data_IF_181357213584
#
_entry.id   IF_181357213584
#
_cell.length_a   1.000
_cell.length_b   1.000
_cell.length_c   1.000
_cell.angle_alpha   90.00
_cell.angle_beta   90.00
_cell.angle_gamma   90.00
#
_symmetry.space_group_name_H-M   'P 1'
#
loop_
_entity.id
_entity.type
_entity.pdbx_description
1 polymer ?
#
# COMPACT_ATOMS: atom_id res chain seq x y z
N UNK A 1 16.74 -23.25 -16.64
CA UNK A 1 16.68 -22.31 -15.46
C UNK A 1 15.05 -23.30 -14.73
N UNK A 2 16.03 -23.97 -13.56
CA UNK A 2 14.97 -24.12 -12.84
C UNK A 2 14.98 -24.25 -10.90
N UNK A 3 14.01 -24.07 -10.47
CA UNK A 3 13.77 -23.74 -9.18
C UNK A 3 14.77 -24.94 -7.96
N UNK A 4 15.35 -24.24 -7.15
CA UNK A 4 16.06 -25.07 -6.32
C UNK A 4 15.42 -24.90 -4.83
N UNK A 5 15.02 -26.11 -4.17
CA UNK A 5 14.35 -25.71 -2.89
C UNK A 5 15.22 -25.60 -1.76
N UNK A 6 16.78 -25.94 -2.31
CA UNK A 6 18.22 -25.97 -1.24
C UNK A 6 18.21 -23.93 -1.13
N UNK A 7 17.97 -23.36 -2.55
CA UNK A 7 18.04 -21.62 -2.21
C UNK A 7 17.37 -20.94 -1.49
N UNK A 8 17.72 -19.70 -1.03
CA UNK A 8 16.95 -19.12 -0.19
C UNK A 8 16.05 -18.28 -1.95
N UNK A 9 14.54 -17.57 -1.34
CA UNK A 9 13.82 -17.31 -2.32
C UNK A 9 14.53 -16.46 -3.19
N UNK A 10 14.92 -15.20 -2.28
CA UNK A 10 15.75 -14.25 -3.37
C UNK A 10 16.76 -14.89 -4.34
N UNK A 11 17.67 -15.70 -3.92
CA UNK A 11 18.83 -16.25 -5.10
C UNK A 11 17.93 -16.87 -5.77
N UNK A 12 16.84 -17.98 -5.80
CA UNK A 12 15.67 -18.19 -6.76
C UNK A 12 15.33 -17.21 -8.07
N UNK A 13 14.84 -16.25 -7.33
CA UNK A 13 14.48 -15.30 -8.03
C UNK A 13 15.51 -14.57 -8.77
N UNK A 14 16.09 -13.78 -8.35
CA UNK A 14 17.59 -13.65 -8.92
C UNK A 14 17.72 -14.48 -10.56
N UNK A 15 17.84 -15.66 -9.60
CA UNK A 15 18.75 -16.50 -10.73
C UNK A 15 17.88 -16.82 -12.21
N UNK A 16 16.21 -16.70 -11.96
CA UNK A 16 15.18 -16.98 -12.42
C UNK A 16 15.04 -15.99 -13.46
N UNK A 17 14.82 -15.22 -13.19
CA UNK A 17 14.83 -13.65 -13.56
C UNK A 17 16.03 -12.84 -14.73
N UNK A 18 16.99 -13.24 -14.07
CA UNK A 18 18.56 -12.95 -14.91
C UNK A 18 18.48 -11.42 -14.09
N UNK A 19 17.99 -10.75 -12.88
CA UNK A 19 18.29 -9.87 -12.38
C UNK A 19 18.88 -9.86 -10.93
N UNK A 20 19.50 -8.76 -10.22
CA UNK A 20 19.72 -9.07 -9.12
C UNK A 20 19.04 -7.51 -8.63
N UNK A 21 18.67 -7.99 -7.22
CA UNK A 21 17.83 -6.82 -6.44
C UNK A 21 18.68 -6.42 -5.58
N UNK A 22 18.08 -5.04 -5.23
CA UNK A 22 18.97 -3.68 -4.97
C UNK A 22 18.70 -4.52 -3.33
N UNK A 23 19.48 -4.60 -2.63
CA UNK A 23 19.72 -5.12 -1.07
C UNK A 23 19.90 -3.52 -0.61
N UNK A 24 18.91 -3.66 0.47
CA UNK A 24 19.06 -2.45 1.72
C UNK A 24 20.11 -3.00 2.44
N UNK A 25 20.89 -2.04 1.85
CA UNK A 25 22.32 -1.57 2.89
C UNK A 25 22.04 -1.31 4.39
N UNK A 26 22.49 -1.79 5.30
CA UNK A 26 21.99 -1.47 6.53
C UNK A 26 22.63 -0.01 6.77
N UNK A 27 23.66 0.65 5.98
CA UNK A 27 23.93 1.41 5.72
C UNK A 27 23.26 2.87 5.70
N UNK A 28 21.79 2.64 5.13
CA UNK A 28 21.28 4.00 4.48
C UNK A 28 19.97 4.01 5.05
N UNK A 29 20.01 3.88 6.95
CA UNK A 29 18.96 4.84 7.45
C UNK A 29 19.52 5.82 7.94
N UNK A 30 19.40 7.08 6.68
CA UNK A 30 19.63 8.50 7.34
C UNK A 30 18.04 8.46 7.40
N UNK A 31 17.34 8.57 8.63
CA UNK A 31 16.25 8.62 9.14
C UNK A 31 15.55 8.32 10.31
N UNK A 32 16.87 8.39 11.72
CA UNK A 32 15.93 8.50 13.12
C UNK A 32 16.03 6.72 13.98
N UNK A 33 16.68 6.74 14.97
CA UNK A 33 16.77 5.40 15.62
C UNK A 33 16.11 4.85 16.02
N UNK A 34 16.27 3.32 15.83
CA UNK A 34 15.63 2.52 16.97
C UNK A 34 15.17 3.21 18.69
N UNK A 35 14.01 2.90 18.87
CA UNK A 35 13.32 2.84 20.50
C UNK A 35 12.47 1.90 20.65
N UNK A 36 12.47 1.42 21.34
CA UNK A 36 11.65 0.25 22.16
C UNK A 36 10.23 0.35 21.41
N UNK A 37 10.07 -1.14 20.93
CA UNK A 37 8.29 -1.48 20.33
C UNK A 37 8.30 -0.87 18.51
N UNK A 38 9.54 -0.44 18.02
CA UNK A 38 9.54 0.14 16.56
C UNK A 38 8.71 -0.48 16.06
N UNK A 39 7.81 0.16 15.32
CA UNK A 39 6.33 -0.13 14.94
C UNK A 39 7.66 -0.42 13.10
N UNK A 40 7.33 -2.16 13.16
CA UNK A 40 7.48 -1.83 11.33
C UNK A 40 6.95 -1.18 10.72
N UNK A 41 7.57 -0.63 9.86
CA UNK A 41 6.68 0.70 9.44
C UNK A 41 5.86 -0.38 8.13
N UNK A 42 4.52 -0.30 8.07
CA UNK A 42 3.61 -0.85 7.51
C UNK A 42 3.15 0.02 6.38
N UNK A 43 3.14 -1.00 5.06
CA UNK A 43 3.59 -0.51 3.58
C UNK A 43 1.53 -0.37 3.62
N UNK A 44 1.30 0.48 2.98
CA UNK A 44 -0.12 0.72 2.04
C UNK A 44 -0.56 -0.72 1.83
N UNK A 45 -1.41 -1.02 1.68
CA UNK A 45 -2.32 -2.13 1.22
C UNK A 45 -2.18 -2.35 -0.47
N UNK A 46 -2.59 -0.98 -0.60
CA UNK A 46 -2.85 -0.27 -2.20
C UNK A 46 -1.69 -0.76 -3.31
N UNK A 47 -0.94 0.34 -3.05
CA UNK A 47 0.54 0.79 -3.13
C UNK A 47 1.79 -0.04 -2.83
N UNK A 48 1.90 -0.32 -1.79
CA UNK A 48 3.25 -1.53 -1.04
C UNK A 48 4.01 -0.55 -0.92
N UNK A 49 3.54 1.04 -0.47
CA UNK A 49 5.15 2.02 -0.23
C UNK A 49 4.60 2.28 1.15
N UNK A 50 6.15 2.33 1.96
CA UNK A 50 5.45 3.21 3.06
C UNK A 50 5.22 4.75 2.86
N UNK A 51 5.66 5.68 2.10
CA UNK A 51 5.93 6.74 1.62
C UNK A 51 5.29 6.86 0.36
N UNK A 52 4.55 7.64 0.16
CA UNK A 52 3.81 8.38 -1.09
C UNK A 52 3.30 9.44 -1.38
N UNK A 53 4.53 10.22 -1.44
CA UNK A 53 4.50 12.09 -2.16
C UNK A 53 4.50 12.62 -0.57
N UNK A 54 5.30 12.09 0.49
CA UNK A 54 5.47 12.44 1.90
C UNK A 54 4.49 12.18 2.51
N UNK A 55 3.38 11.37 2.45
CA UNK A 55 2.64 10.31 2.67
C UNK A 55 2.51 9.35 3.48
N UNK A 56 2.06 9.03 4.91
CA UNK A 56 2.17 7.69 5.42
C UNK A 56 0.69 6.95 5.65
N UNK A 57 0.85 5.64 5.67
CA UNK A 57 -0.84 4.81 5.33
C UNK A 57 -1.23 4.65 6.90
N UNK A 58 -1.63 6.66 6.88
CA UNK A 58 -2.78 6.51 8.40
C UNK A 58 -4.21 5.98 8.51
N UNK A 59 -4.62 5.55 7.25
CA UNK A 59 -6.26 5.01 7.29
C UNK A 59 -6.14 3.76 7.30
N UNK A 60 -6.34 2.97 8.28
CA UNK A 60 -6.50 1.39 8.52
C UNK A 60 -7.98 1.27 7.86
N UNK A 61 -8.23 -0.09 7.68
CA UNK A 61 -9.47 -0.98 7.75
C UNK A 61 -10.26 -1.10 9.34
N UNK A 62 -11.77 -0.33 9.47
CA UNK A 62 -12.08 -0.68 10.39
C UNK A 62 -12.46 -1.47 11.21
N UNK A 63 -12.80 -2.80 10.58
CA UNK A 63 -12.55 -4.27 10.90
C UNK A 63 -11.25 -4.41 11.64
N UNK A 64 -11.19 -4.18 12.96
CA UNK A 64 -10.41 -4.82 13.93
C UNK A 64 -9.55 -6.27 13.52
N UNK A 65 -10.12 -7.26 12.89
CA UNK A 65 -9.36 -8.36 12.36
C UNK A 65 -8.36 -8.42 10.88
N UNK A 66 -9.01 -6.94 10.28
CA UNK A 66 -8.57 -6.83 9.20
C UNK A 66 -7.00 -5.79 9.94
N UNK A 67 -7.62 -4.34 9.73
CA UNK A 67 -6.76 -3.38 10.54
C UNK A 67 -5.64 -2.87 9.08
N UNK A 68 -5.49 -3.24 7.78
CA UNK A 68 -4.56 -3.08 7.08
C UNK A 68 -4.89 -1.59 6.53
N UNK A 69 -3.42 -0.47 6.60
CA UNK A 69 -3.32 0.76 5.92
C UNK A 69 -3.36 1.18 5.46
N UNK A 70 -3.98 1.99 4.82
CA UNK A 70 -3.53 2.91 3.33
C UNK A 70 -2.94 4.23 3.58
N UNK A 71 -2.75 5.03 2.77
CA UNK A 71 -2.73 6.04 2.11
C UNK A 71 -4.07 6.72 1.93
N UNK A 72 -4.17 7.87 2.89
CA UNK A 72 -5.63 9.03 1.98
C UNK A 72 -5.38 8.99 0.63
N UNK A 73 -4.39 9.56 -0.10
CA UNK A 73 -4.22 9.66 -1.80
C UNK A 73 -4.60 8.12 -2.50
N UNK A 74 -3.58 7.06 -1.49
CA UNK A 74 -4.43 6.30 -2.70
C UNK A 74 -5.74 5.22 -2.78
N UNK A 75 -6.48 6.02 -1.28
CA UNK A 75 -7.78 5.93 -1.29
C UNK A 75 -8.61 6.59 -1.93
N UNK A 76 -8.36 7.97 -2.30
CA UNK A 76 -8.98 9.05 -3.07
C UNK A 76 -8.50 9.49 -4.11
N UNK A 77 -6.78 9.79 -4.12
CA UNK A 77 -6.58 10.25 -5.56
C UNK A 77 -5.98 9.38 -6.71
N UNK A 78 -7.07 9.39 -7.80
CA UNK A 78 -6.84 8.95 -9.41
C UNK A 78 -5.57 9.18 -9.90
N UNK A 79 -4.75 9.11 -9.42
CA UNK A 79 -3.44 9.43 -9.94
C UNK A 79 -3.21 9.14 -11.45
N UNK A 80 -3.73 9.90 -12.16
CA UNK A 80 -3.10 9.26 -13.94
C UNK A 80 -2.45 10.84 -14.37
N UNK A 81 -1.45 10.88 -13.65
CA UNK A 81 -0.26 12.04 -14.42
C UNK A 81 1.04 10.66 -14.04
N UNK A 82 1.83 11.04 -15.61
CA UNK A 82 2.95 9.77 -16.34
C UNK A 82 4.02 9.68 -14.86
N UNK A 83 4.02 7.96 -16.15
CA UNK A 83 5.25 7.47 -15.63
C UNK A 83 5.55 6.77 -14.47
N UNK A 84 4.58 6.06 -13.56
CA UNK A 84 5.06 5.67 -12.08
C UNK A 84 3.56 4.91 -11.73
N UNK A 85 3.87 3.23 -12.30
CA UNK A 85 2.62 2.16 -11.84
C UNK A 85 1.47 2.97 -11.77
N UNK A 86 0.00 1.71 -12.55
CA UNK A 86 -1.29 2.16 -12.38
C UNK A 86 -1.26 1.63 -10.73
N UNK A 87 -1.57 2.93 -9.96
CA UNK A 87 -2.26 2.87 -8.42
C UNK A 87 -3.40 3.05 -8.91
N UNK A 88 -4.27 1.08 -8.95
CA UNK A 88 -5.74 1.29 -8.89
C UNK A 88 -6.45 1.85 -7.81
N UNK A 89 -6.43 3.15 -7.43
CA UNK A 89 -7.19 3.85 -7.10
C UNK A 89 -8.29 2.91 -6.00
N UNK A 90 -8.28 2.84 -4.53
CA UNK A 90 -9.82 2.24 -3.79
C UNK A 90 -11.15 3.15 -4.64
N UNK A 91 -10.77 4.59 -4.45
CA UNK A 91 -12.31 5.52 -4.50
C UNK A 91 -12.42 5.42 -6.38
N UNK A 92 -11.22 5.12 -7.45
CA UNK A 92 -11.91 4.78 -8.85
C UNK A 92 -12.48 3.38 -8.97
N UNK A 93 -11.84 2.30 -7.88
CA UNK A 93 -12.44 1.01 -7.81
C UNK A 93 -13.67 1.44 -6.91
N UNK A 94 -14.29 1.86 -5.96
CA UNK A 94 -14.88 2.13 -5.13
C UNK A 94 -16.09 2.97 -6.39
N UNK A 95 -16.03 3.66 -6.83
CA UNK A 95 -16.63 4.46 -7.84
C UNK A 95 -17.30 3.58 -9.14
N UNK A 96 -16.21 2.15 -9.53
CA UNK A 96 -16.78 1.46 -10.18
C UNK A 96 -18.05 0.31 -10.13
N UNK A 97 -17.81 0.29 -8.53
CA UNK A 97 -18.72 -0.67 -7.72
C UNK A 97 -20.12 0.32 -7.71
N UNK A 98 -21.66 -0.38 -8.35
CA UNK A 98 -22.54 0.45 -8.01
C UNK A 98 -23.30 0.30 -6.42
N UNK A 99 -22.68 -0.40 -5.24
CA UNK A 99 -23.02 -0.21 -4.22
C UNK A 99 -21.94 0.68 -3.36
N UNK A 100 -21.32 1.64 -3.90
CA UNK A 100 -20.69 2.77 -3.52
C UNK A 100 -21.49 3.73 -3.31
N UNK A 101 -21.29 4.56 -2.05
CA UNK A 101 -22.28 5.81 -1.72
C UNK A 101 -21.16 7.28 -1.17
N UNK A 102 -21.82 8.37 -1.55
CA UNK A 102 -20.70 8.99 -1.24
C UNK A 102 -21.81 10.23 -0.53
N UNK A 103 -21.39 10.80 0.46
CA UNK A 103 -21.92 11.88 1.56
C UNK A 103 -20.92 13.04 1.55
N UNK A 104 -21.14 13.86 0.84
CA UNK A 104 -20.71 14.95 1.39
C UNK A 104 -19.08 15.00 1.06
N UNK A 105 -17.94 14.86 1.46
CA UNK A 105 -16.24 14.59 1.10
C UNK A 105 -16.56 13.01 1.78
N UNK A 106 -16.68 12.25 2.51
CA UNK A 106 -16.82 10.93 2.60
C UNK A 106 -17.58 10.11 1.90
N UNK A 107 -16.30 8.99 0.79
CA UNK A 107 -16.63 8.13 0.36
C UNK A 107 -17.50 6.32 1.35
N UNK A 108 -17.96 5.96 0.76
CA UNK A 108 -18.46 4.74 1.41
C UNK A 108 -18.41 3.61 0.75
N UNK A 109 -17.63 2.44 0.82
CA UNK A 109 -17.07 1.16 0.03
C UNK A 109 -16.91 0.37 0.72
N UNK A 110 -16.17 -0.50 0.21
CA UNK A 110 -15.77 -2.03 0.78
C UNK A 110 -14.30 -2.32 1.15
N UNK A 111 -13.47 -3.12 1.98
CA UNK A 111 -12.26 -2.90 2.10
C UNK A 111 -11.81 -3.86 0.82
N UNK A 112 -10.01 -3.91 0.45
CA UNK A 112 -10.06 -4.41 -0.64
C UNK A 112 -9.62 -6.24 0.27
N UNK A 113 -9.46 -6.08 1.30
CA UNK A 113 -8.56 -7.31 1.90
C UNK A 113 -9.76 -8.28 2.55
N UNK A 114 -10.65 -7.10 3.38
CA UNK A 114 -11.61 -8.09 3.94
C UNK A 114 -13.38 -8.18 3.50
N UNK A 115 -13.62 -7.23 2.44
CA UNK A 115 -14.62 -6.74 2.18
C UNK A 115 -15.36 -6.38 3.17
N UNK A 116 -15.27 -5.93 4.56
CA UNK A 116 -16.06 -5.05 5.32
C UNK A 116 -16.16 -4.00 4.46
N UNK A 117 -17.37 -2.90 5.35
CA UNK A 117 -17.31 -1.71 4.75
C UNK A 117 -16.59 -0.67 5.52
N UNK A 118 -15.51 0.22 4.57
CA UNK A 118 -14.99 1.06 4.94
C UNK A 118 -14.95 2.40 4.12
N UNK A 119 -14.87 3.25 4.85
CA UNK A 119 -15.20 5.11 4.23
C UNK A 119 -13.83 6.15 4.45
N UNK A 120 -13.60 6.88 3.79
CA UNK A 120 -12.52 7.55 3.44
C UNK A 120 -13.00 9.50 3.22
N UNK A 121 -12.35 10.19 4.00
CA UNK A 121 -12.70 11.55 3.56
C UNK A 121 -11.78 12.13 2.96
N UNK A 122 -12.30 12.67 1.87
CA UNK A 122 -11.86 13.62 0.55
C UNK A 122 -11.28 14.47 1.01
N UNK A 123 -9.97 14.81 1.41
CA UNK A 123 -8.94 15.93 1.98
C UNK A 123 -9.59 17.47 0.98
N UNK A 124 -9.70 18.40 2.01
CA UNK A 124 -10.01 19.61 1.51
C UNK A 124 -8.37 20.23 0.60
N UNK A 125 -8.66 20.57 -0.63
CA UNK A 125 -7.30 21.17 -1.00
C UNK A 125 -7.26 22.51 -0.63
#
# INVERSE_FOLDING_TARGET
MSWDEYEGLVENLERLLSVEFVRRSAAGVGGEAAGDGGAIAVDCGICYSYRLEGETPERCCDDARCGQPFHTSCLYEASWDQATVPIFCVYEWLRALPSTRQTLRTVFGECPYCSTPISCEIPSG
#
